data_IF_353903075764
#
_entry.id   IF_353903075764
#
_cell.length_a   1.000
_cell.length_b   1.000
_cell.length_c   1.000
_cell.angle_alpha   90.00
_cell.angle_beta   90.00
_cell.angle_gamma   90.00
#
_symmetry.space_group_name_H-M   'P 1'
#
loop_
_entity.id
_entity.type
_entity.pdbx_description
1 polymer ?
#
# COMPACT_ATOMS: atom_id res chain seq x y z
N UNK A 1 -17.71 -51.68 -6.55
CA UNK A 1 -19.04 -50.94 -6.95
C UNK A 1 -19.46 -49.78 -5.52
N UNK A 2 -19.61 -48.65 -5.75
CA UNK A 2 -20.04 -47.40 -6.68
C UNK A 2 -18.91 -46.22 -5.58
N UNK A 3 -18.21 -45.81 -6.29
CA UNK A 3 -18.25 -44.73 -7.23
C UNK A 3 -18.83 -43.69 -6.69
N UNK A 4 -17.93 -42.74 -6.01
CA UNK A 4 -18.37 -41.62 -5.21
C UNK A 4 -18.27 -40.47 -6.64
N UNK A 5 -19.47 -40.04 -6.57
CA UNK A 5 -19.75 -38.84 -7.80
C UNK A 5 -18.79 -37.66 -7.13
N UNK A 6 -18.04 -37.29 -8.12
CA UNK A 6 -17.82 -35.25 -8.12
C UNK A 6 -18.80 -34.47 -7.74
N UNK A 7 -18.63 -32.90 -7.30
CA UNK A 7 -17.81 -31.62 -7.59
C UNK A 7 -17.58 -31.07 -6.20
N UNK A 8 -16.20 -30.31 -6.42
CA UNK A 8 -15.86 -29.30 -7.31
C UNK A 8 -14.35 -29.10 -6.69
N UNK A 9 -13.28 -28.75 -7.66
CA UNK A 9 -12.04 -28.31 -7.37
C UNK A 9 -11.84 -26.93 -7.98
N UNK A 10 -10.85 -25.87 -7.68
CA UNK A 10 -10.00 -26.21 -7.04
C UNK A 10 -9.86 -24.45 -6.17
N UNK A 11 -10.16 -24.10 -5.10
CA UNK A 11 -10.16 -22.77 -4.66
C UNK A 11 -8.55 -22.37 -4.30
N UNK A 12 -7.74 -21.99 -5.60
CA UNK A 12 -6.12 -21.30 -5.33
C UNK A 12 -6.04 -20.84 -4.20
N UNK A 13 -5.49 -21.08 -3.17
CA UNK A 13 -4.82 -20.66 -2.40
C UNK A 13 -2.59 -20.16 -3.04
N UNK A 14 -2.69 -19.60 -3.64
CA UNK A 14 -1.53 -18.78 -4.53
C UNK A 14 -1.44 -17.70 -3.05
N UNK A 15 -0.74 -18.11 -1.94
CA UNK A 15 -0.19 -17.00 -1.28
C UNK A 15 0.05 -15.64 -2.13
N UNK A 16 -0.47 -14.55 -2.01
CA UNK A 16 -0.85 -13.74 -2.58
C UNK A 16 -0.19 -12.64 -1.11
N UNK A 17 1.27 -12.18 -0.96
CA UNK A 17 1.91 -10.96 -0.49
C UNK A 17 2.14 -10.80 1.32
N UNK A 18 2.77 -10.56 1.77
CA UNK A 18 3.30 -10.12 2.83
C UNK A 18 3.09 -8.78 3.72
N UNK A 19 1.75 -8.06 2.89
CA UNK A 19 0.46 -6.98 3.31
C UNK A 19 -0.59 -7.55 3.47
N UNK A 20 -0.65 -8.82 4.59
CA UNK A 20 -2.53 -8.89 5.11
C UNK A 20 -3.03 -7.71 4.88
N UNK A 21 -3.67 -7.33 3.42
CA UNK A 21 -4.94 -6.13 4.07
C UNK A 21 -5.49 -6.64 4.62
N UNK A 22 -5.53 -6.76 6.30
CA UNK A 22 -6.71 -7.23 7.50
C UNK A 22 -8.06 -6.04 6.41
N UNK A 23 -8.64 -6.79 6.48
CA UNK A 23 -10.50 -6.80 6.35
C UNK A 23 -11.06 -5.23 6.43
N UNK A 24 -10.06 -4.13 6.50
CA UNK A 24 -10.95 -3.00 7.21
C UNK A 24 -11.93 -2.76 5.91
N UNK A 25 -12.59 -3.28 6.46
CA UNK A 25 -14.25 -2.75 5.81
C UNK A 25 -14.01 -1.81 4.69
N UNK A 26 -14.61 -2.38 3.59
CA UNK A 26 -15.29 -1.84 2.29
C UNK A 26 -16.03 -0.67 3.09
N UNK A 27 -16.49 -0.28 3.55
CA UNK A 27 -16.84 0.61 4.56
C UNK A 27 -16.47 2.40 4.36
N UNK A 28 -15.37 2.76 4.48
CA UNK A 28 -14.61 3.42 4.59
C UNK A 28 -13.43 3.61 3.22
N UNK A 29 -14.46 3.83 2.11
CA UNK A 29 -13.43 4.57 1.32
C UNK A 29 -12.77 5.63 1.46
N UNK A 30 -11.49 5.68 2.19
CA UNK A 30 -10.52 6.49 2.40
C UNK A 30 -10.05 7.11 0.85
N UNK A 31 -10.19 8.60 0.36
CA UNK A 31 -9.50 9.17 -0.42
C UNK A 31 -8.17 10.46 -0.32
N UNK A 32 -7.24 10.33 -0.73
CA UNK A 32 -6.32 10.83 -0.57
C UNK A 32 -6.42 12.03 -1.23
N UNK A 33 -6.66 13.22 -0.67
CA UNK A 33 -6.86 14.77 -0.88
C UNK A 33 -5.71 15.04 -2.16
N UNK A 34 -5.95 15.32 -3.51
CA UNK A 34 -4.68 15.42 -4.08
C UNK A 34 -3.84 16.80 -3.70
N UNK A 35 -4.03 17.87 -3.34
CA UNK A 35 -3.34 18.75 -2.66
C UNK A 35 -2.28 18.03 -1.55
N UNK A 36 -2.75 17.14 -0.93
CA UNK A 36 -1.71 16.75 -0.42
C UNK A 36 -0.59 15.66 -1.13
N UNK A 37 -1.18 14.88 -1.90
CA UNK A 37 -0.08 14.09 -2.88
C UNK A 37 0.85 14.58 -3.34
N UNK A 38 1.04 16.00 -3.68
CA UNK A 38 2.15 16.73 -4.08
C UNK A 38 2.67 17.20 -3.12
N UNK A 39 2.25 17.45 -1.53
CA UNK A 39 3.50 17.38 -0.51
C UNK A 39 4.26 16.52 -0.46
N UNK A 40 3.85 14.92 -0.44
CA UNK A 40 4.52 13.57 -0.20
C UNK A 40 6.24 14.02 -0.76
N UNK A 41 6.78 13.36 0.50
CA UNK A 41 8.37 13.59 -0.30
C UNK A 41 8.80 12.60 -1.33
N UNK A 42 9.94 13.03 -2.52
CA UNK A 42 10.13 11.63 -3.45
C UNK A 42 11.03 11.25 -2.87
N UNK A 43 10.95 9.70 -3.73
CA UNK A 43 12.12 9.13 -3.47
C UNK A 43 12.24 8.50 -5.37
N UNK A 44 13.47 8.82 -5.96
CA UNK A 44 13.68 8.39 -7.28
C UNK A 44 14.17 7.16 -7.15
N UNK A 45 14.78 6.33 -6.21
CA UNK A 45 15.77 5.22 -6.12
C UNK A 45 17.02 5.75 -6.39
N UNK A 46 17.83 7.07 -6.56
CA UNK A 46 19.09 6.87 -7.28
C UNK A 46 19.84 7.04 -6.04
N UNK A 47 21.44 6.83 -6.64
CA UNK A 47 22.55 6.49 -5.47
C UNK A 47 23.17 7.46 -4.66
N UNK A 48 22.54 8.53 -4.83
CA UNK A 48 22.31 9.69 -3.52
C UNK A 48 21.76 10.18 -3.13
N UNK A 49 20.25 9.34 -3.23
CA UNK A 49 19.28 9.38 -2.29
C UNK A 49 19.19 8.30 -0.98
N UNK A 50 18.76 9.46 0.15
CA UNK A 50 19.04 8.38 1.44
C UNK A 50 17.78 7.89 1.55
N UNK A 51 17.38 6.59 1.66
CA UNK A 51 16.18 5.92 1.78
C UNK A 51 15.86 6.19 3.25
N UNK A 52 16.27 5.94 4.32
CA UNK A 52 16.23 6.45 6.09
C UNK A 52 15.50 8.05 6.25
N UNK A 53 16.47 8.83 5.33
CA UNK A 53 15.56 10.07 5.34
C UNK A 53 14.78 10.21 4.59
N UNK A 54 14.11 9.66 3.49
CA UNK A 54 13.24 9.55 3.04
C UNK A 54 11.68 8.95 3.81
N UNK A 55 11.85 7.89 4.26
CA UNK A 55 10.93 7.22 5.71
C UNK A 55 10.40 8.19 6.67
N UNK A 56 12.11 8.54 6.99
CA UNK A 56 11.61 9.73 8.38
C UNK A 56 10.71 10.65 7.70
N UNK A 57 10.64 11.53 7.09
CA UNK A 57 9.92 12.87 6.09
C UNK A 57 9.01 11.69 5.93
N UNK A 58 8.38 10.86 4.99
CA UNK A 58 7.05 10.48 4.87
C UNK A 58 6.60 10.18 6.48
N UNK A 59 7.22 9.71 7.02
CA UNK A 59 6.54 8.90 8.38
C UNK A 59 5.56 10.48 9.08
N UNK A 60 6.71 11.49 8.80
CA UNK A 60 6.51 12.91 10.12
C UNK A 60 4.80 13.25 8.63
N UNK A 61 4.83 13.38 7.56
CA UNK A 61 3.65 14.00 6.92
C UNK A 61 2.62 13.31 7.06
N UNK A 62 2.63 11.36 6.53
CA UNK A 62 1.37 11.00 7.03
C UNK A 62 1.00 10.91 8.27
N UNK A 63 1.92 11.53 9.03
CA UNK A 63 1.32 11.20 10.74
C UNK A 63 0.57 12.69 11.21
N UNK A 64 0.57 13.90 10.20
CA UNK A 64 0.09 15.04 10.50
C UNK A 64 -1.26 14.67 9.52
N UNK A 65 -1.80 13.78 8.61
CA UNK A 65 -2.87 13.25 8.41
C UNK A 65 -4.13 12.71 9.29
N UNK A 66 -5.20 13.11 9.97
CA UNK A 66 -6.12 12.52 10.60
C UNK A 66 -7.51 12.69 10.58
N UNK A 67 -7.47 11.56 8.81
CA UNK A 67 -8.96 11.29 8.95
C UNK A 67 -9.70 10.67 10.19
N UNK A 68 -11.00 11.10 10.10
CA UNK A 68 -11.94 10.43 11.37
C UNK A 68 -12.05 8.94 10.90
N UNK A 69 -11.88 8.03 11.85
CA UNK A 69 -12.45 6.48 11.62
C UNK A 69 -11.03 5.60 11.02
N UNK A 70 -10.35 6.29 10.00
CA UNK A 70 -8.65 5.86 9.19
C UNK A 70 -8.13 5.71 9.94
N UNK A 71 -7.42 4.20 10.23
CA UNK A 71 -6.36 4.09 10.69
C UNK A 71 -5.15 4.54 10.41
N UNK A 72 -4.00 4.94 11.53
CA UNK A 72 -2.90 5.62 10.23
C UNK A 72 -2.27 4.77 9.81
N UNK A 73 -2.14 3.99 9.29
CA UNK A 73 -1.12 2.79 9.03
C UNK A 73 -2.04 2.63 7.27
N UNK A 74 -3.50 2.47 7.24
CA UNK A 74 -4.03 3.00 5.94
C UNK A 74 -3.49 3.78 5.56
N UNK A 75 -3.72 5.31 5.97
CA UNK A 75 -2.93 6.02 5.31
C UNK A 75 -1.71 6.14 4.71
N UNK A 76 -0.98 5.40 5.07
CA UNK A 76 0.91 5.52 4.83
C UNK A 76 0.80 4.48 3.45
N UNK A 77 0.33 3.32 3.72
CA UNK A 77 -0.57 2.37 2.79
C UNK A 77 -0.63 2.78 1.77
N UNK A 78 -1.75 3.75 1.60
CA UNK A 78 -2.36 4.38 0.42
C UNK A 78 -1.44 5.54 -0.46
N UNK A 79 -0.85 6.23 0.53
CA UNK A 79 0.08 7.17 -0.01
C UNK A 79 1.51 6.70 -0.19
N UNK A 80 2.33 6.20 -0.41
CA UNK A 80 3.38 5.67 -0.11
C UNK A 80 3.65 5.49 -1.62
N UNK A 81 3.24 4.99 -2.38
CA UNK A 81 3.10 4.82 -4.02
C UNK A 81 3.37 5.68 -4.88
N UNK A 82 2.85 7.13 -3.67
CA UNK A 82 2.34 8.43 -4.77
C UNK A 82 4.01 9.35 -4.21
N UNK A 83 4.49 8.87 -2.97
CA UNK A 83 5.72 8.92 -2.62
C UNK A 83 7.13 8.29 -3.27
N UNK A 84 6.96 7.64 -3.67
CA UNK A 84 7.73 6.99 -4.82
C UNK A 84 8.01 8.12 -7.08
N UNK A 85 9.10 7.82 -6.74
CA UNK A 85 9.13 8.36 -8.16
C UNK A 85 10.54 7.79 -9.23
N UNK A 86 10.37 8.12 -10.25
CA UNK A 86 11.39 7.20 -11.44
C UNK A 86 11.51 5.87 -10.88
N UNK A 87 12.70 5.23 -10.92
CA UNK A 87 12.70 3.84 -11.11
C UNK A 87 12.50 2.83 -9.73
N UNK A 88 12.27 3.80 -8.39
CA UNK A 88 11.89 3.35 -7.05
C UNK A 88 10.33 3.22 -7.11
N UNK A 89 9.51 3.99 -8.41
CA UNK A 89 7.98 3.88 -8.64
C UNK A 89 7.81 2.70 -9.83
N UNK A 90 8.78 2.90 -10.65
CA UNK A 90 8.93 0.88 -11.28
C UNK A 90 8.97 0.20 -10.58
N UNK A 91 10.03 -0.16 -9.54
CA UNK A 91 10.20 -1.21 -8.70
C UNK A 91 8.86 -2.14 -8.01
N UNK A 92 8.16 -0.71 -7.49
CA UNK A 92 6.96 -0.95 -6.73
C UNK A 92 5.79 -1.62 -7.88
N UNK A 93 5.88 -1.83 -9.13
CA UNK A 93 4.91 -1.86 -9.79
C UNK A 93 5.39 -2.78 -10.64
N UNK A 94 6.14 -3.34 -10.64
CA UNK A 94 7.24 -4.52 -11.52
C UNK A 94 6.10 -5.87 -10.81
#
# INVERSE_FOLDING_TARGET
>A
MLIFKELVTPDVMCQPWCIQYLELEQTQSYELKYGLIHLLPKFHGLAGEDSHKHLKKFHVLCSTMRPHGIPKDYIKIKAFPFSLDGAAKDWLYL
#
